data_IF_976248716614
#
_entry.id   IF_976248716614
#
_cell.length_a   1.000
_cell.length_b   1.000
_cell.length_c   1.000
_cell.angle_alpha   90.00
_cell.angle_beta   90.00
_cell.angle_gamma   90.00
#
_symmetry.space_group_name_H-M   'P 1'
#
loop_
_entity.id
_entity.type
_entity.pdbx_description
1 polymer ?
#
# COMPACT_ATOMS: atom_id res chain seq x y z
N UNK A 1 56.03 40.44 24.62
CA UNK A 1 55.60 40.90 23.11
C UNK A 1 55.23 39.39 22.63
N UNK A 2 54.13 38.98 22.15
CA UNK A 2 53.56 39.31 21.04
C UNK A 2 54.36 38.36 20.32
N UNK A 3 53.91 37.07 19.57
CA UNK A 3 52.50 36.92 18.94
C UNK A 3 53.09 35.79 17.90
N UNK A 4 51.90 34.78 17.45
CA UNK A 4 50.52 34.53 17.13
C UNK A 4 50.35 32.64 17.04
N UNK A 5 49.34 32.41 18.05
CA UNK A 5 48.57 31.17 17.35
C UNK A 5 47.72 31.37 16.58
N UNK A 6 47.57 30.91 15.58
CA UNK A 6 46.22 30.72 14.18
C UNK A 6 46.70 29.97 13.22
N UNK A 7 46.22 29.10 12.63
CA UNK A 7 45.65 28.57 11.72
C UNK A 7 45.38 27.04 11.44
N UNK A 8 44.51 26.12 11.63
CA UNK A 8 43.11 25.92 10.83
C UNK A 8 41.89 25.73 11.69
N UNK A 9 40.90 26.91 11.46
CA UNK A 9 39.46 26.67 12.17
C UNK A 9 38.85 25.94 10.58
N UNK A 10 39.03 24.95 9.75
CA UNK A 10 38.32 24.04 9.33
C UNK A 10 36.75 23.86 9.91
N UNK A 11 36.06 25.38 9.26
CA UNK A 11 34.66 25.46 9.72
C UNK A 11 34.25 24.38 9.13
N UNK A 12 33.52 23.11 10.00
CA UNK A 12 32.56 22.36 9.09
C UNK A 12 31.04 23.70 9.24
N UNK A 13 30.81 23.68 8.44
CA UNK A 13 29.60 24.28 7.80
C UNK A 13 28.88 22.75 7.41
N UNK A 14 28.49 22.22 8.54
CA UNK A 14 27.05 21.47 8.39
C UNK A 14 26.29 21.46 8.14
N UNK A 15 26.38 21.76 6.29
CA UNK A 15 25.30 22.00 5.94
C UNK A 15 23.78 21.59 6.35
N UNK A 16 23.48 22.43 7.07
CA UNK A 16 21.77 22.10 7.51
C UNK A 16 21.11 21.52 5.56
N UNK A 17 21.41 20.52 5.43
CA UNK A 17 20.80 19.65 4.09
C UNK A 17 19.32 19.46 5.25
N UNK A 18 18.14 20.24 5.41
CA UNK A 18 16.88 19.78 5.27
C UNK A 18 16.38 19.52 3.61
N UNK A 19 16.87 18.42 3.45
CA UNK A 19 16.45 17.85 2.40
C UNK A 19 15.24 16.65 2.65
N UNK A 20 14.02 17.45 2.52
CA UNK A 20 12.66 17.16 2.52
C UNK A 20 13.04 15.71 1.76
N UNK A 21 13.27 14.39 2.66
CA UNK A 21 13.26 13.01 2.38
C UNK A 21 11.93 12.62 1.55
N UNK A 22 11.38 14.00 0.71
CA UNK A 22 10.30 12.77 -0.51
C UNK A 22 10.64 13.24 -1.60
N UNK A 23 11.84 12.50 -1.46
CA UNK A 23 12.55 12.02 -2.89
C UNK A 23 11.83 10.61 -2.93
N UNK A 24 10.97 10.55 -3.79
CA UNK A 24 10.22 8.97 -4.58
C UNK A 24 11.52 8.45 -4.49
N UNK A 25 11.57 6.65 -3.58
CA UNK A 25 12.26 6.27 -3.58
C UNK A 25 11.92 5.22 -4.48
N UNK A 26 12.55 5.22 -6.01
CA UNK A 26 12.52 4.93 -7.08
C UNK A 26 12.73 4.06 -7.22
N UNK A 27 13.09 2.97 -6.32
CA UNK A 27 13.25 1.47 -5.51
C UNK A 27 12.65 1.38 -4.50
N UNK A 28 11.64 1.62 -3.70
CA UNK A 28 10.79 1.81 -2.42
C UNK A 28 9.62 0.41 -3.53
N UNK A 29 9.64 -0.54 -3.18
CA UNK A 29 8.49 -1.58 -3.76
C UNK A 29 7.65 -2.10 -2.77
N UNK A 30 6.46 -2.15 -2.61
CA UNK A 30 5.56 -2.52 -1.27
C UNK A 30 4.50 -3.69 -2.14
N UNK A 31 3.77 -4.14 -1.38
CA UNK A 31 2.85 -5.17 -1.63
C UNK A 31 1.66 -4.16 -1.34
N UNK A 32 0.69 -4.38 -2.81
CA UNK A 32 -0.70 -3.85 -2.47
C UNK A 32 -1.76 -5.29 -2.07
N UNK A 33 -2.79 -4.83 -1.39
CA UNK A 33 -3.96 -5.43 -1.53
C UNK A 33 -5.46 -4.65 -1.80
N UNK A 34 -6.40 -5.47 -2.01
CA UNK A 34 -7.81 -5.42 -2.66
C UNK A 34 -7.92 -5.14 -1.06
N UNK A 35 -8.79 -4.10 -0.85
CA UNK A 35 -9.66 -4.09 0.86
C UNK A 35 -11.26 -3.76 0.23
N UNK A 36 -11.91 -4.79 1.43
CA UNK A 36 -13.34 -4.19 1.40
C UNK A 36 -14.03 -4.42 2.57
N UNK A 37 -14.85 -2.79 2.60
CA UNK A 37 -15.30 -2.75 3.94
C UNK A 37 -16.75 -3.76 4.50
N UNK A 38 -16.24 -4.15 5.70
CA UNK A 38 -16.79 -5.17 6.73
C UNK A 38 -18.53 -4.61 7.28
N UNK A 39 -19.83 -4.65 6.33
CA UNK A 39 -20.87 -3.24 6.94
C UNK A 39 -21.02 -4.36 8.28
N UNK A 40 -20.78 -5.42 8.57
CA UNK A 40 -21.12 -5.60 9.95
C UNK A 40 -20.35 -5.59 11.32
N UNK A 41 -18.99 -4.95 10.90
CA UNK A 41 -17.97 -5.16 12.14
C UNK A 41 -18.48 -3.61 12.76
N UNK A 42 -18.55 -3.79 14.04
CA UNK A 42 -18.79 -2.38 15.20
C UNK A 42 -17.42 -3.00 16.20
N UNK A 43 -17.12 -1.55 16.35
CA UNK A 43 -15.42 -1.64 16.83
C UNK A 43 -15.80 -1.78 18.68
N UNK A 44 -14.94 -2.70 18.71
CA UNK A 44 -14.90 -3.53 20.15
C UNK A 44 -16.00 -4.64 20.45
N UNK A 45 -16.49 -5.42 19.52
CA UNK A 45 -17.00 -5.99 18.94
C UNK A 45 -16.20 -7.48 18.55
N UNK A 46 -15.83 -8.49 18.93
CA UNK A 46 -15.22 -9.64 17.79
C UNK A 46 -15.47 -10.69 17.58
N UNK A 47 -17.24 -10.21 17.56
CA UNK A 47 -18.39 -11.40 17.02
C UNK A 47 -18.60 -11.01 15.63
N UNK A 48 -17.98 -9.64 15.38
CA UNK A 48 -18.72 -9.29 13.88
C UNK A 48 -17.91 -9.13 12.58
N UNK A 49 -16.61 -9.93 13.41
CA UNK A 49 -15.52 -10.73 12.23
C UNK A 49 -14.66 -9.29 11.78
N UNK A 50 -13.86 -9.23 10.92
CA UNK A 50 -12.61 -8.13 11.04
C UNK A 50 -13.46 -6.83 10.53
N UNK A 51 -12.76 -5.75 10.34
CA UNK A 51 -12.98 -4.52 9.74
C UNK A 51 -13.21 -4.25 8.25
N UNK A 52 -11.93 -5.15 7.73
CA UNK A 52 -11.98 -4.95 6.71
C UNK A 52 -11.73 -6.33 5.95
N UNK A 53 -12.19 -7.30 4.79
CA UNK A 53 -11.97 -7.89 4.08
C UNK A 53 -10.56 -7.61 3.38
N UNK A 54 -9.74 -8.51 3.21
CA UNK A 54 -8.41 -7.77 2.57
C UNK A 54 -7.96 -9.47 1.73
N UNK A 55 -7.80 -9.45 -0.02
CA UNK A 55 -7.25 -9.96 -0.31
C UNK A 55 -5.73 -9.53 -1.23
N UNK A 56 -5.29 -10.60 -1.08
CA UNK A 56 -3.61 -9.97 -1.54
C UNK A 56 -3.38 -10.06 -3.14
N UNK A 57 -2.49 -8.92 -3.99
CA UNK A 57 -2.60 -9.30 -5.39
C UNK A 57 -1.19 -10.01 -6.11
N UNK A 58 -2.24 -11.42 -5.89
CA UNK A 58 -1.03 -12.45 -6.96
C UNK A 58 -0.71 -12.82 -8.19
N UNK A 59 0.37 -13.10 -8.21
CA UNK A 59 0.81 -13.44 -9.47
C UNK A 59 -0.07 -14.75 -10.10
N UNK A 60 0.59 -15.25 -11.43
CA UNK A 60 0.18 -16.78 -11.90
C UNK A 60 0.63 -17.46 -11.28
N UNK A 61 1.56 -17.63 -10.51
CA UNK A 61 2.34 -18.65 -10.00
C UNK A 61 1.80 -18.70 -8.23
N UNK A 62 0.89 -17.38 -8.08
CA UNK A 62 0.21 -17.01 -6.81
C UNK A 62 1.07 -16.78 -5.48
N UNK A 63 2.32 -15.97 -6.33
CA UNK A 63 3.47 -15.53 -5.20
C UNK A 63 2.32 -13.70 -5.08
N UNK A 64 2.84 -13.04 -3.85
CA UNK A 64 2.88 -11.71 -4.07
C UNK A 64 3.25 -10.57 -5.27
N UNK A 65 2.66 -10.19 -5.39
CA UNK A 65 2.88 -8.74 -6.50
C UNK A 65 4.12 -7.58 -6.14
N UNK A 66 4.97 -7.34 -5.95
CA UNK A 66 5.04 -6.09 -5.29
C UNK A 66 5.59 -4.97 -6.80
N UNK A 67 4.75 -3.67 -6.15
CA UNK A 67 4.70 -2.24 -7.10
C UNK A 67 5.72 -1.59 -6.59
N UNK A 68 6.41 -1.13 -7.41
CA UNK A 68 7.43 -0.12 -7.57
C UNK A 68 7.40 0.91 -8.52
N UNK A 69 7.76 2.63 -7.51
CA UNK A 69 7.29 3.78 -8.67
C UNK A 69 6.87 3.74 -9.36
N UNK A 70 6.26 4.33 -10.47
CA UNK A 70 4.71 4.46 -10.92
C UNK A 70 3.78 3.58 -11.15
N UNK A 71 3.87 2.37 -10.60
CA UNK A 71 2.87 1.15 -10.53
C UNK A 71 2.39 1.38 -9.16
N UNK A 72 3.05 1.79 -8.20
CA UNK A 72 2.71 1.56 -6.96
C UNK A 72 1.63 3.29 -6.82
N UNK A 73 2.17 4.47 -7.39
CA UNK A 73 1.45 5.19 -7.23
C UNK A 73 0.24 5.14 -7.63
N UNK A 74 0.53 4.64 -8.95
CA UNK A 74 -1.14 4.08 -9.93
C UNK A 74 -2.19 3.00 -8.87
N UNK A 75 -1.57 1.92 -8.11
CA UNK A 75 -1.85 0.80 -7.45
C UNK A 75 -2.60 1.86 -6.05
N UNK A 76 -2.16 3.39 -5.27
CA UNK A 76 -2.45 3.94 -4.24
C UNK A 76 -3.34 5.19 -5.21
N UNK A 77 -3.37 5.33 -6.52
CA UNK A 77 -4.20 6.27 -6.87
C UNK A 77 -5.87 6.04 -7.41
N UNK A 78 -6.71 6.75 -7.79
CA UNK A 78 -7.64 6.73 -7.96
C UNK A 78 -8.25 5.74 -9.39
N UNK A 79 -6.76 5.58 -9.94
CA UNK A 79 -6.61 4.38 -11.61
C UNK A 79 -6.47 3.15 -11.30
N UNK A 80 -6.48 2.90 -9.81
CA UNK A 80 -5.73 1.06 -9.87
C UNK A 80 -6.76 0.47 -10.61
N UNK A 81 -6.39 -0.96 -11.05
CA UNK A 81 -7.53 -2.05 -11.70
C UNK A 81 -6.67 -3.47 -11.39
N UNK A 82 -7.16 -3.99 -10.77
CA UNK A 82 -6.72 -5.42 -10.27
C UNK A 82 -7.56 -6.65 -11.18
N UNK A 83 -6.84 -7.55 -11.79
CA UNK A 83 -7.84 -8.77 -12.45
C UNK A 83 -7.88 -10.05 -11.27
N UNK A 84 -8.79 -10.69 -11.07
CA UNK A 84 -9.03 -11.99 -10.86
C UNK A 84 -9.05 -12.66 -11.67
N UNK A 85 -8.15 -13.96 -12.27
CA UNK A 85 -8.10 -14.74 -12.89
C UNK A 85 -9.38 -15.51 -13.55
N UNK A 86 -9.89 -15.69 -14.83
CA UNK A 86 -11.20 -16.63 -14.82
C UNK A 86 -10.88 -17.86 -14.41
N UNK A 87 -11.89 -18.54 -13.56
CA UNK A 87 -11.75 -19.48 -12.82
C UNK A 87 -10.85 -19.70 -11.68
N UNK A 88 -10.19 -18.49 -11.18
CA UNK A 88 -9.66 -18.52 -10.27
C UNK A 88 -11.14 -17.72 -8.73
N UNK A 89 -10.60 -17.68 -7.38
CA UNK A 89 -11.60 -16.93 -6.75
C UNK A 89 -10.03 -16.70 -5.65
N UNK A 90 -9.93 -15.68 -4.86
CA UNK A 90 -8.69 -15.25 -4.13
C UNK A 90 -10.08 -15.36 -2.51
N UNK A 91 -9.05 -15.94 -1.83
CA UNK A 91 -9.54 -15.74 -0.43
C UNK A 91 -9.20 -15.01 0.64
N UNK A 92 -9.99 -13.99 1.13
CA UNK A 92 -9.49 -13.15 1.84
C UNK A 92 -8.57 -13.91 3.21
N UNK A 93 -7.65 -13.08 3.68
CA UNK A 93 -6.62 -13.41 4.51
C UNK A 93 -6.68 -13.83 5.90
N UNK A 94 -8.04 -13.07 6.03
CA UNK A 94 -8.95 -13.81 7.36
C UNK A 94 -9.68 -14.93 7.45
N UNK A 95 -9.90 -15.16 5.80
CA UNK A 95 -10.85 -16.43 5.85
C UNK A 95 -12.23 -16.35 5.39
N UNK A 96 -12.91 -16.98 4.65
CA UNK A 96 -14.79 -16.79 4.76
C UNK A 96 -15.23 -16.49 3.68
N UNK A 97 -14.46 -15.11 3.05
CA UNK A 97 -15.17 -14.33 1.76
C UNK A 97 -14.07 -15.01 0.67
N UNK A 98 -14.39 -15.09 -0.75
CA UNK A 98 -14.14 -15.44 -1.73
C UNK A 98 -14.45 -14.05 -2.47
N UNK A 99 -13.52 -13.63 -3.38
CA UNK A 99 -13.29 -12.51 -4.09
C UNK A 99 -13.49 -13.55 -5.84
N UNK A 100 -14.45 -13.04 -6.36
CA UNK A 100 -14.74 -13.72 -7.31
C UNK A 100 -14.26 -13.46 -8.58
N UNK A 101 -13.42 -13.90 -9.87
CA UNK A 101 -13.07 -14.19 -11.12
C UNK A 101 -13.52 -12.64 -11.51
N UNK A 102 -12.86 -11.51 -11.94
CA UNK A 102 -13.05 -10.71 -12.44
C UNK A 102 -12.27 -8.86 -12.29
N UNK A 103 -12.76 -8.04 -12.68
CA UNK A 103 -11.36 -7.04 -12.76
C UNK A 103 -12.29 -6.01 -11.81
N UNK A 104 -11.20 -5.38 -11.12
CA UNK A 104 -11.88 -4.39 -9.90
C UNK A 104 -11.16 -3.29 -9.85
N UNK A 105 -11.99 -2.27 -9.75
CA UNK A 105 -11.31 -1.44 -10.41
C UNK A 105 -11.73 -0.39 -9.09
N UNK A 106 -11.25 1.33 -8.93
CA UNK A 106 -11.43 2.44 -7.82
C UNK A 106 -13.24 2.36 -7.54
N UNK A 107 -13.74 2.27 -9.04
CA UNK A 107 -15.42 2.17 -8.97
C UNK A 107 -16.34 1.26 -8.56
N UNK A 108 -15.67 -0.35 -8.30
CA UNK A 108 -16.11 -1.36 -8.14
C UNK A 108 -16.71 -1.28 -7.03
N UNK A 109 -17.83 -1.96 -7.25
CA UNK A 109 -18.64 -2.02 -5.76
C UNK A 109 -18.97 -3.71 -5.43
N UNK A 110 -19.23 -3.95 -4.42
CA UNK A 110 -19.60 -5.20 -4.36
C UNK A 110 -21.25 -5.48 -4.34
N UNK A 111 -21.58 -6.33 -4.47
CA UNK A 111 -23.36 -6.28 -5.11
C UNK A 111 -24.21 -6.51 -4.09
N UNK A 112 -23.58 -6.89 -2.92
CA UNK A 112 -24.21 -7.56 -1.46
C UNK A 112 -23.98 -6.16 -0.65
N UNK A 113 -23.28 -5.63 -0.25
CA UNK A 113 -22.83 -4.49 0.53
C UNK A 113 -23.29 -3.47 0.28
N UNK A 114 -22.98 -3.44 -0.98
CA UNK A 114 -22.52 -2.03 -1.61
C UNK A 114 -21.97 -1.15 -1.26
N UNK A 115 -20.66 -1.47 -0.44
CA UNK A 115 -19.44 -0.95 -0.32
C UNK A 115 -18.27 -1.25 -1.58
N UNK A 116 -17.81 0.20 -1.63
CA UNK A 116 -16.89 -0.54 -2.69
C UNK A 116 -15.56 -0.71 -2.08
N UNK A 117 -14.71 -1.37 -3.49
CA UNK A 117 -13.67 -1.72 -3.57
C UNK A 117 -12.30 -0.84 -2.91
N UNK A 118 -11.52 -0.99 -2.47
CA UNK A 118 -10.32 -0.15 -2.03
C UNK A 118 -9.01 -0.89 -2.02
N UNK A 119 -8.14 -0.23 -3.40
CA UNK A 119 -6.57 -0.81 -3.25
C UNK A 119 -5.50 -0.17 -2.18
N UNK A 120 -4.87 -0.87 -1.45
CA UNK A 120 -4.19 -0.58 -0.14
C UNK A 120 -3.19 -0.93 -0.56
N UNK A 121 -1.66 -0.27 -0.85
CA UNK A 121 -0.40 -0.60 -0.08
C UNK A 121 0.78 -0.38 0.96
N UNK A 122 1.28 -1.10 1.41
CA UNK A 122 2.09 -1.22 2.55
C UNK A 122 3.45 -0.28 2.61
N UNK A 123 3.11 0.53 3.22
CA UNK A 123 4.37 1.45 3.50
C UNK A 123 5.46 0.70 3.99
#
# INVERSE_FOLDING_TARGET
>A
LLSLMLVASIAFFSSCSKDDDHAHDDNTCHECHLALDNPDYVAGDTSTGPHHYIWHILDADGEEINFCGDELATMEGSDWTVTVPAGSGWISEEGGIVLAPGTYTSTSQDPVTGNYYESHCHD
#
